data_IF_482083917629
#
_entry.id   IF_482083917629
#
_cell.length_a   1.000
_cell.length_b   1.000
_cell.length_c   1.000
_cell.angle_alpha   90.00
_cell.angle_beta   90.00
_cell.angle_gamma   90.00
#
_symmetry.space_group_name_H-M   'P 1'
#
loop_
_entity.id
_entity.type
_entity.pdbx_description
1 polymer ?
#
# COMPACT_ATOMS: atom_id res chain seq x y z
N UNK A 1 -6.89 9.98 9.56
CA UNK A 1 -5.74 10.57 10.78
C UNK A 1 -4.68 10.40 10.09
N UNK A 2 -3.28 11.23 9.34
CA UNK A 2 -2.54 10.78 8.67
C UNK A 2 -1.92 10.29 9.42
N UNK A 3 -1.21 9.20 9.34
CA UNK A 3 -0.27 8.09 9.83
C UNK A 3 0.78 9.27 10.36
N UNK A 4 1.44 9.36 11.76
CA UNK A 4 2.41 10.03 11.99
C UNK A 4 4.03 9.78 11.16
N UNK A 5 4.03 10.61 10.63
CA UNK A 5 5.65 11.01 10.15
C UNK A 5 5.95 10.30 8.55
N UNK A 6 5.32 9.86 8.05
CA UNK A 6 5.48 9.91 6.59
C UNK A 6 4.67 10.62 5.55
N UNK A 7 5.15 11.28 4.44
CA UNK A 7 4.78 11.53 3.38
C UNK A 7 3.37 10.67 2.78
N UNK A 8 2.73 11.49 2.28
CA UNK A 8 1.88 10.14 1.46
C UNK A 8 2.65 10.02 0.35
N UNK A 9 3.80 10.54 -0.48
CA UNK A 9 4.00 10.15 -1.59
C UNK A 9 5.36 9.15 -1.21
N UNK A 10 5.70 9.26 0.14
CA UNK A 10 6.55 7.98 0.68
C UNK A 10 6.06 6.56 1.15
N UNK A 11 4.76 6.56 1.77
CA UNK A 11 4.30 5.59 1.96
C UNK A 11 3.94 5.17 0.93
N UNK A 12 3.10 5.76 -0.21
CA UNK A 12 3.13 4.55 -2.03
C UNK A 12 4.05 4.09 -2.45
N UNK A 13 5.62 5.00 -2.29
CA UNK A 13 7.28 4.71 -2.89
C UNK A 13 6.76 3.07 -2.13
N UNK A 14 6.95 3.23 -0.80
CA UNK A 14 7.20 1.83 0.17
C UNK A 14 6.12 0.70 -0.34
N UNK A 15 5.08 1.18 -0.38
CA UNK A 15 4.11 0.29 -1.03
C UNK A 15 4.01 -0.34 -2.43
N UNK A 16 4.52 0.16 -2.96
CA UNK A 16 5.12 0.05 -4.53
C UNK A 16 6.15 -1.55 -4.15
N UNK A 17 6.98 -0.88 -3.78
CA UNK A 17 7.93 -1.53 -3.38
C UNK A 17 8.31 -2.79 -2.33
N UNK A 18 6.85 -2.68 -1.80
CA UNK A 18 6.35 -3.89 -0.71
C UNK A 18 5.25 -4.94 -1.19
N UNK A 19 4.54 -4.15 -1.92
CA UNK A 19 3.57 -5.01 -2.74
C UNK A 19 3.80 -5.25 -4.24
N UNK A 20 3.71 -6.86 -4.60
CA UNK A 20 3.41 -7.08 -5.85
C UNK A 20 2.64 -6.79 -6.59
N UNK A 21 2.27 -6.83 -8.07
CA UNK A 21 1.51 -6.62 -8.57
C UNK A 21 -0.26 -7.14 -8.38
N UNK A 22 0.40 -8.47 -8.22
CA UNK A 22 -0.74 -9.62 -7.27
C UNK A 22 -1.51 -9.55 -6.38
N UNK A 23 -0.37 -8.98 -5.29
CA UNK A 23 -0.80 -8.87 -3.81
C UNK A 23 -1.76 -7.39 -4.10
N UNK A 24 -1.27 -6.51 -5.00
CA UNK A 24 -1.93 -5.12 -4.99
C UNK A 24 -3.70 -5.58 -5.28
N UNK A 25 -3.50 -6.42 -6.19
CA UNK A 25 -4.82 -7.30 -6.74
C UNK A 25 -6.07 -7.50 -6.05
N UNK A 26 -5.31 -8.50 -4.60
CA UNK A 26 -5.62 -8.67 -3.48
C UNK A 26 -6.15 -7.96 -2.55
N UNK A 27 -5.30 -6.32 -2.16
CA UNK A 27 -6.00 -5.35 -1.43
C UNK A 27 -6.77 -4.73 -2.27
N UNK A 28 -6.57 -4.22 -3.63
CA UNK A 28 -7.59 -3.36 -4.17
C UNK A 28 -8.56 -4.35 -5.19
N UNK A 29 -10.14 -3.49 -4.99
CA UNK A 29 -11.25 -3.96 -6.10
C UNK A 29 -10.47 -3.96 -7.60
N UNK A 30 -11.05 -4.68 -8.64
CA UNK A 30 -10.76 -3.99 -9.81
C UNK A 30 -11.03 -2.56 -10.19
N UNK A 31 -11.62 -1.69 -9.64
CA UNK A 31 -11.65 -0.77 -9.85
C UNK A 31 -10.73 0.40 -9.32
N UNK A 32 -10.57 0.22 -8.05
CA UNK A 32 -9.42 1.01 -7.66
C UNK A 32 -7.89 0.57 -8.29
N UNK A 33 -7.57 -0.80 -8.82
CA UNK A 33 -6.81 -0.93 -9.48
C UNK A 33 -6.43 -0.49 -10.81
N UNK A 34 -7.81 -0.26 -11.70
CA UNK A 34 -7.73 0.83 -12.84
C UNK A 34 -7.60 2.15 -12.22
N UNK A 35 -8.03 2.63 -11.42
CA UNK A 35 -7.49 3.92 -10.84
C UNK A 35 -6.01 4.22 -10.82
N UNK A 36 -5.64 3.32 -9.90
CA UNK A 36 -3.90 3.36 -10.04
C UNK A 36 -3.25 3.08 -11.06
N UNK A 37 -3.57 1.95 -11.72
CA UNK A 37 -2.90 2.18 -13.48
C UNK A 37 -2.95 2.88 -14.02
N UNK A 38 -3.98 3.69 -14.06
CA UNK A 38 -4.13 5.16 -14.75
C UNK A 38 -3.44 6.11 -14.12
N UNK A 39 -3.06 6.31 -12.83
CA UNK A 39 -2.21 7.21 -12.51
C UNK A 39 -3.42 8.18 -11.65
N UNK A 40 -4.58 7.88 -11.65
CA UNK A 40 -5.67 8.69 -11.16
C UNK A 40 -5.24 8.75 -9.49
N UNK A 41 -5.60 7.40 -8.62
CA UNK A 41 -5.31 7.44 -7.08
C UNK A 41 -3.80 6.09 -7.12
N UNK A 42 -3.23 7.01 -6.12
CA UNK A 42 -2.37 6.24 -5.50
C UNK A 42 -2.77 5.35 -4.43
N UNK A 43 -1.33 4.23 -3.79
CA UNK A 43 -1.86 2.99 -2.99
C UNK A 43 -1.99 3.79 -1.93
N UNK A 44 -1.79 4.68 -1.13
CA UNK A 44 -1.69 5.40 -0.26
C UNK A 44 -3.27 6.27 -0.03
N UNK A 45 -3.86 6.59 -1.28
CA UNK A 45 -4.95 6.90 -1.32
C UNK A 45 -6.27 5.79 -1.51
N UNK A 46 -6.23 4.40 -2.05
CA UNK A 46 -6.86 3.77 -2.23
C UNK A 46 -6.83 2.79 -1.04
N UNK A 47 -5.70 2.52 -0.18
CA UNK A 47 -6.17 1.93 0.34
C UNK A 47 -6.06 2.41 2.11
N UNK A 48 -6.53 1.90 2.91
CA UNK A 48 -7.22 2.09 4.46
C UNK A 48 -5.76 2.00 5.32
N UNK A 49 -5.71 3.10 6.29
CA UNK A 49 -4.51 3.28 6.76
C UNK A 49 -4.64 1.58 8.05
N UNK A 50 -5.38 1.03 7.98
CA UNK A 50 -5.35 -0.45 8.69
C UNK A 50 -4.74 -1.31 7.72
N UNK A 51 -4.73 -1.09 6.62
CA UNK A 51 -4.41 -1.88 5.54
C UNK A 51 -2.92 -1.79 5.30
N UNK A 52 -2.37 -0.73 5.15
CA UNK A 52 -1.00 -0.11 5.26
C UNK A 52 -0.53 -0.39 6.14
N UNK A 53 -0.93 0.08 7.77
CA UNK A 53 -0.15 -0.66 8.97
C UNK A 53 0.03 -2.14 8.95
N UNK A 54 -1.12 -2.60 8.00
CA UNK A 54 -0.50 -4.03 7.94
C UNK A 54 0.46 -4.49 7.13
N UNK A 55 0.56 -4.53 5.94
CA UNK A 55 1.28 -4.31 5.32
C UNK A 55 2.90 -4.19 5.74
N UNK A 56 2.93 -3.16 6.64
CA UNK A 56 4.07 -2.32 6.80
C UNK A 56 4.35 -3.67 8.38
N UNK A 57 3.46 -4.29 9.02
CA UNK A 57 3.68 -5.22 10.12
C UNK A 57 4.07 -6.00 9.70
N UNK A 58 3.51 -7.10 8.51
CA UNK A 58 4.10 -8.09 7.90
C UNK A 58 5.64 -8.26 7.74
N UNK A 59 6.14 -7.12 7.24
CA UNK A 59 7.26 -7.26 6.97
C UNK A 59 8.39 -7.32 8.25
N UNK A 60 8.07 -6.87 9.22
CA UNK A 60 8.59 -6.85 10.57
C UNK A 60 8.70 -8.71 11.20
N UNK A 61 7.71 -9.11 10.60
CA UNK A 61 7.49 -10.50 10.91
C UNK A 61 8.10 -11.71 10.29
N UNK A 62 8.79 -10.93 9.23
CA UNK A 62 9.61 -12.17 8.31
C UNK A 62 11.32 -11.88 8.46
N UNK A 63 11.63 -11.39 8.82
CA UNK A 63 13.65 -10.73 9.60
C UNK A 63 13.77 -11.68 10.82
N UNK A 64 13.09 -12.89 11.05
CA UNK A 64 13.29 -13.69 12.35
C UNK A 64 14.22 -15.22 12.18
N UNK A 65 14.23 -15.34 10.70
CA UNK A 65 14.66 -16.64 10.64
C UNK A 65 16.39 -16.74 9.90
#
# INVERSE_FOLDING_TARGET
MPVSGYDPEDIDDMLESRLTDGEKAEFLTDAEWEAYRRGDESLVDLLEGSEIERIFDRDAAVDEE
#
